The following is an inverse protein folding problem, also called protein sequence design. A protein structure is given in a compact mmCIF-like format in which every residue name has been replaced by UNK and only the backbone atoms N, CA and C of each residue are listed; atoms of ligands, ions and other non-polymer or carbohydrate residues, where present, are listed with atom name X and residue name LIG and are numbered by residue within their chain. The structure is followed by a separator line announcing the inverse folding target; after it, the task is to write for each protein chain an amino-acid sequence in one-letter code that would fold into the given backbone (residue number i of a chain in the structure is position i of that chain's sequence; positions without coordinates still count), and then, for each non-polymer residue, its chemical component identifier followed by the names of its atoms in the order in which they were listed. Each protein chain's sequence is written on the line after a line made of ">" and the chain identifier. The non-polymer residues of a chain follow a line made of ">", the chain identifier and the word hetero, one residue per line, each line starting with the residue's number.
data_IF_660169412873
#
_entry.id   IF_660169412873
#
_cell.length_a   1.000
_cell.length_b   1.000
_cell.length_c   1.000
_cell.angle_alpha   90.00
_cell.angle_beta   90.00
_cell.angle_gamma   90.00
#
_symmetry.space_group_name_H-M   'P 1'
#
loop_
_entity.id
_entity.type
_entity.pdbx_description
1 polymer ?
#
# COMPACT_ATOMS: atom_id res chain seq x y z
N UNK A 1 -8.07 -18.84 -19.57
CA UNK A 1 -6.92 -18.05 -18.37
C UNK A 1 -6.20 -16.93 -19.66
N UNK A 2 -6.38 -15.53 -19.27
CA UNK A 2 -5.64 -14.34 -19.79
C UNK A 2 -4.25 -14.80 -19.81
N UNK A 3 -3.62 -14.32 -20.90
CA UNK A 3 -2.21 -14.47 -21.25
C UNK A 3 -1.54 -13.51 -20.18
N UNK A 4 -0.42 -13.78 -19.68
CA UNK A 4 0.24 -12.70 -18.76
C UNK A 4 0.49 -12.16 -19.12
N UNK A 5 0.64 -10.50 -18.67
CA UNK A 5 1.15 -9.52 -19.36
C UNK A 5 1.68 -8.70 -18.40
N UNK A 6 2.30 -7.33 -18.26
CA UNK A 6 2.88 -6.96 -18.12
C UNK A 6 3.04 -4.83 -17.90
N UNK A 7 1.67 -4.92 -18.85
CA UNK A 7 1.15 -4.22 -19.82
C UNK A 7 0.17 -3.24 -18.71
N UNK A 8 0.47 -2.10 -18.09
CA UNK A 8 -0.45 -1.76 -17.20
C UNK A 8 -1.88 -0.97 -17.92
N UNK A 9 -2.96 -1.29 -17.25
CA UNK A 9 -4.23 -0.26 -17.61
C UNK A 9 -4.10 0.71 -17.06
N UNK A 10 -5.11 1.48 -17.33
CA UNK A 10 -5.87 2.64 -17.40
C UNK A 10 -5.93 2.88 -15.86
N UNK A 11 -6.41 1.76 -14.95
CA UNK A 11 -6.62 1.55 -13.49
C UNK A 11 -5.18 2.01 -12.89
N UNK A 12 -4.39 1.46 -13.21
CA UNK A 12 -3.07 0.57 -12.48
C UNK A 12 -2.30 1.87 -13.10
N UNK A 13 -2.24 2.41 -13.89
CA UNK A 13 -1.71 3.86 -14.54
C UNK A 13 -1.62 5.03 -13.43
N UNK A 14 -3.22 5.14 -13.40
CA UNK A 14 -3.84 5.85 -12.05
C UNK A 14 -3.28 5.98 -10.61
N UNK A 15 -3.36 4.42 -10.58
CA UNK A 15 -2.84 3.83 -9.24
C UNK A 15 -1.72 4.63 -9.54
N UNK A 16 -0.79 4.27 -9.57
CA UNK A 16 0.30 4.52 -10.01
C UNK A 16 1.55 5.34 -9.84
N UNK A 17 0.44 6.86 -10.84
CA UNK A 17 0.56 7.76 -10.73
C UNK A 17 0.22 8.72 -9.38
N UNK A 18 -1.01 8.30 -8.46
CA UNK A 18 -1.40 8.52 -7.77
C UNK A 18 -0.50 8.38 -6.23
N UNK A 19 0.20 7.26 -6.25
CA UNK A 19 1.01 6.84 -5.21
C UNK A 19 2.23 7.51 -5.71
N UNK A 20 2.63 7.64 -6.70
CA UNK A 20 4.58 8.48 -7.11
C UNK A 20 3.79 9.97 -6.49
N UNK A 21 2.64 10.32 -6.86
CA UNK A 21 2.39 12.16 -6.43
C UNK A 21 2.55 12.09 -4.90
N UNK A 22 1.85 10.96 -4.16
CA UNK A 22 2.28 11.03 -2.21
C UNK A 22 3.90 10.83 -2.14
N UNK A 23 4.45 9.93 -2.62
CA UNK A 23 5.43 9.11 -2.31
C UNK A 23 6.47 10.31 -2.68
N UNK A 24 6.41 11.34 -4.06
CA UNK A 24 7.00 12.53 -4.31
C UNK A 24 6.96 13.79 -3.05
N UNK A 25 5.85 13.95 -2.99
CA UNK A 25 5.14 15.50 -1.61
C UNK A 25 5.15 14.96 -1.07
N UNK A 26 5.02 13.77 -0.18
CA UNK A 26 5.03 13.41 1.21
C UNK A 26 6.27 12.80 1.88
N UNK A 27 6.22 11.64 1.30
CA UNK A 27 7.58 10.60 1.73
C UNK A 27 8.81 11.06 1.86
N UNK A 28 9.17 11.40 0.59
CA UNK A 28 10.99 11.47 0.08
C UNK A 28 11.58 12.94 0.75
N UNK A 29 9.94 13.82 0.58
CA UNK A 29 10.83 14.71 1.81
C UNK A 29 11.51 14.19 3.02
N UNK A 30 10.18 13.43 3.63
CA UNK A 30 10.28 13.06 5.06
C UNK A 30 11.44 12.23 5.23
N UNK A 31 12.28 11.58 4.15
CA UNK A 31 12.81 10.49 4.16
C UNK A 31 14.25 10.41 5.24
N UNK A 32 15.06 11.85 4.86
CA UNK A 32 16.14 11.84 5.50
C UNK A 32 15.96 12.12 7.44
N UNK A 33 14.78 13.17 7.25
CA UNK A 33 14.83 13.55 9.18
C UNK A 33 14.13 12.62 9.49
N UNK A 34 13.35 11.44 9.20
CA UNK A 34 13.10 9.99 9.59
C UNK A 34 14.03 9.16 9.90
N UNK A 35 14.65 8.68 9.20
CA UNK A 35 15.99 7.88 9.11
C UNK A 35 16.89 8.17 10.15
N UNK A 36 17.23 9.61 10.41
CA UNK A 36 18.24 10.15 11.38
C UNK A 36 16.84 10.07 12.90
N UNK A 37 15.60 10.43 12.90
CA UNK A 37 15.44 10.36 14.12
C UNK A 37 14.50 8.94 14.59
N UNK A 38 14.67 7.80 13.54
CA UNK A 38 14.67 6.33 13.59
C UNK A 38 13.47 6.53 14.38
N UNK A 39 12.25 7.11 14.31
CA UNK A 39 10.80 7.20 14.98
C UNK A 39 9.93 6.97 14.19
N UNK A 40 8.52 6.36 14.45
CA UNK A 40 7.57 6.24 13.86
C UNK A 40 7.04 7.47 13.34
N UNK A 41 6.49 7.04 12.06
CA UNK A 41 6.11 8.23 11.19
C UNK A 41 4.76 8.72 11.19
N UNK A 42 3.88 9.11 12.36
CA UNK A 42 2.59 8.98 12.77
C UNK A 42 1.97 9.95 11.72
N UNK A 43 2.92 10.92 11.74
CA UNK A 43 2.18 12.24 10.53
C UNK A 43 1.59 11.77 9.26
N UNK A 44 2.35 11.16 8.80
CA UNK A 44 2.69 10.57 7.41
C UNK A 44 1.94 9.34 7.21
N UNK A 45 1.42 8.35 8.22
CA UNK A 45 0.90 7.01 8.35
C UNK A 45 -0.46 7.94 8.31
N UNK A 46 -0.98 8.80 9.27
CA UNK A 46 -1.98 9.75 9.12
C UNK A 46 -2.48 10.45 7.82
N UNK A 47 -1.43 10.59 7.51
CA UNK A 47 -2.08 11.58 6.08
C UNK A 47 -2.34 10.29 4.90
N UNK A 48 -1.72 9.41 4.94
CA UNK A 48 -1.97 7.76 4.15
C UNK A 48 -3.11 6.73 4.45
N UNK A 49 -3.87 7.33 5.30
CA UNK A 49 -4.69 6.80 5.48
C UNK A 49 -6.12 8.01 5.25
N UNK A 50 -5.80 9.29 5.50
CA UNK A 50 -6.45 10.51 4.92
C UNK A 50 -6.72 10.23 3.38
N UNK A 51 -5.60 9.95 2.46
CA UNK A 51 -6.07 9.57 1.21
C UNK A 51 -6.46 8.29 1.13
N UNK A 52 -6.70 6.97 1.64
CA UNK A 52 -6.88 5.89 1.69
C UNK A 52 -6.08 4.47 1.65
N UNK A 53 -4.60 5.39 1.11
CA UNK A 53 -3.66 4.71 0.65
C UNK A 53 -3.15 2.48 0.80
N UNK A 54 -3.79 2.66 2.58
CA UNK A 54 -3.42 1.44 2.64
C UNK A 54 -5.08 0.84 3.56
N UNK A 55 -6.71 1.20 3.33
CA UNK A 55 -7.57 1.75 3.92
C UNK A 55 -8.17 0.09 2.90
N UNK A 56 -8.86 -0.86 3.73
CA UNK A 56 -10.02 -1.98 3.23
C UNK A 56 -10.37 -2.12 2.23
N UNK A 57 -10.47 -0.77 1.50
CA UNK A 57 -11.29 -0.43 0.19
C UNK A 57 -9.96 -0.73 -0.70
N UNK A 58 -8.67 -0.10 -0.59
CA UNK A 58 -7.46 -0.25 -1.31
C UNK A 58 -6.90 -1.68 -1.16
N UNK A 59 -7.07 -2.33 -0.40
CA UNK A 59 -6.74 -3.50 0.10
C UNK A 59 -7.24 -4.76 -0.50
N UNK A 60 -8.36 -4.56 -0.83
CA UNK A 60 -9.47 -5.38 -0.97
C UNK A 60 -9.40 -5.18 -2.43
N UNK A 61 -9.57 -4.35 -3.46
CA UNK A 61 -9.01 -4.28 -4.46
C UNK A 61 -8.33 -4.76 -5.35
N UNK A 62 -6.89 -3.97 -4.50
CA UNK A 62 -5.69 -4.91 -4.80
C UNK A 62 -5.45 -6.09 -4.90
N UNK A 63 -5.99 -6.37 -3.75
CA UNK A 63 -5.61 -8.18 -3.64
C UNK A 63 -6.47 -9.08 -4.44
N UNK A 64 -8.32 -8.61 -4.52
CA UNK A 64 -8.89 -9.66 -4.80
C UNK A 64 -9.76 -9.65 -6.29
N UNK A 65 -9.67 -7.50 -6.26
CA UNK A 65 -10.46 -6.90 -7.80
C UNK A 65 -9.51 -6.93 -9.11
N UNK A 66 -8.20 -7.12 -8.67
CA UNK A 66 -7.28 -7.28 -9.92
C UNK A 66 -6.75 -8.42 -10.35
N UNK A 67 -7.46 -8.66 -11.35
CA UNK A 67 -6.74 -10.31 -11.96
C UNK A 67 -5.47 -10.36 -12.73
N UNK A 68 -4.87 -9.21 -12.83
CA UNK A 68 -3.70 -9.49 -13.07
C UNK A 68 -2.71 -9.49 -11.99
N UNK A 69 -2.85 -9.15 -11.15
CA UNK A 69 -2.58 -8.87 -9.63
C UNK A 69 -1.04 -7.89 -10.07
N UNK A 70 -1.24 -6.76 -10.82
CA UNK A 70 0.18 -6.08 -10.84
C UNK A 70 -0.56 -4.75 -9.48
N UNK A 71 -1.57 -4.21 -9.55
CA UNK A 71 -2.07 -3.14 -8.71
C UNK A 71 -1.28 -3.28 -7.37
N UNK A 72 -1.15 -3.96 -6.48
CA UNK A 72 -0.33 -4.01 -5.26
C UNK A 72 1.00 -3.87 -5.54
N UNK A 73 2.05 -4.61 -6.48
CA UNK A 73 3.22 -4.78 -6.61
C UNK A 73 3.64 -3.42 -7.20
N UNK A 74 2.76 -2.46 -7.94
CA UNK A 74 3.16 -0.75 -8.94
C UNK A 74 2.79 0.02 -7.59
N UNK A 75 1.79 0.54 -6.45
CA UNK A 75 1.44 0.91 -5.45
C UNK A 75 2.84 0.51 -4.66
N UNK A 76 3.57 -0.42 -4.33
CA UNK A 76 4.37 -0.61 -3.11
C UNK A 76 5.69 0.06 -4.09
N UNK A 77 5.94 -0.10 -5.40
CA UNK A 77 6.95 0.09 -5.95
C UNK A 77 7.46 1.54 -5.85
N UNK A 78 6.04 2.48 -5.77
CA UNK A 78 5.49 3.92 -5.88
C UNK A 78 6.32 4.69 -4.94
N UNK A 79 5.59 3.47 -3.26
CA UNK A 79 5.43 4.28 -2.28
C UNK A 79 7.14 4.26 -1.34
N UNK A 80 7.88 3.10 -1.71
CA UNK A 80 8.58 2.29 -1.56
C UNK A 80 9.85 3.17 -2.17
N UNK A 81 9.89 3.72 -3.51
CA UNK A 81 10.31 5.03 -4.18
C UNK A 81 11.00 5.91 -3.27
N UNK A 82 10.21 6.64 -2.74
CA UNK A 82 9.80 7.67 -1.85
C UNK A 82 10.71 7.38 -0.29
N UNK A 83 10.30 6.41 0.33
CA UNK A 83 11.03 5.78 1.15
C UNK A 83 10.86 4.06 1.62
N UNK A 84 11.61 3.27 2.41
CA UNK A 84 11.42 2.03 2.32
C UNK A 84 10.98 1.88 3.94
N UNK A 85 11.27 2.81 5.03
CA UNK A 85 11.19 2.26 5.97
C UNK A 85 9.86 3.07 6.37
N UNK A 86 9.71 4.22 5.81
CA UNK A 86 8.26 4.83 5.71
C UNK A 86 7.13 4.39 5.01
N UNK A 87 7.54 3.59 3.88
CA UNK A 87 6.55 2.54 3.39
C UNK A 87 6.34 1.20 3.53
N UNK A 88 7.19 0.35 4.76
CA UNK A 88 6.80 0.12 5.51
C UNK A 88 6.11 -0.08 6.13
N UNK A 89 6.15 1.33 7.34
CA UNK A 89 5.60 1.87 8.40
C UNK A 89 4.06 1.66 8.05
N UNK A 90 3.84 2.23 6.61
CA UNK A 90 2.59 2.42 6.32
C UNK A 90 1.86 1.24 6.14
N UNK A 91 2.49 0.52 5.24
CA UNK A 91 1.70 -0.70 4.49
C UNK A 91 2.14 -2.32 5.79
N UNK A 92 2.87 -2.00 6.48
CA UNK A 92 3.20 -3.16 7.37
C UNK A 92 2.29 -3.62 8.33
N UNK A 93 0.95 -3.24 8.28
CA UNK A 93 -0.24 -3.47 8.82
C UNK A 93 -1.05 -4.47 8.12
N UNK A 94 -0.79 -4.54 6.64
CA UNK A 94 -0.98 -5.35 5.95
C UNK A 94 -0.78 -6.84 5.44
N UNK A 95 0.39 -6.83 6.37
CA UNK A 95 1.43 -8.59 6.68
C UNK A 95 0.78 -9.40 7.36
N UNK A 96 0.06 -8.64 8.35
CA UNK A 96 -0.78 -9.24 9.71
C UNK A 96 -2.30 -9.30 9.06
N UNK A 97 -2.86 -8.41 8.04
CA UNK A 97 -4.31 -8.70 7.54
C UNK A 97 -4.11 -9.69 7.04
N UNK A 98 -2.68 -10.39 5.91
CA UNK A 98 -2.87 -11.17 4.72
C UNK A 98 -2.64 -12.66 5.67
N UNK A 99 -1.94 -12.56 6.84
CA UNK A 99 -1.61 -13.96 7.86
C UNK A 99 -3.10 -14.40 8.36
N UNK A 100 -3.62 -13.42 8.34
CA UNK A 100 -5.26 -13.61 9.20
C UNK A 100 -6.16 -14.07 8.29
N UNK A 101 -6.56 -13.36 6.63
CA UNK A 101 -7.04 -13.67 5.66
C UNK A 101 -6.69 -14.94 5.26
N UNK A 102 -5.18 -15.66 4.84
CA UNK A 102 -4.67 -16.83 4.41
C UNK A 102 -5.36 -17.82 5.56
N UNK A 103 -5.28 -17.80 6.91
CA UNK A 103 -5.51 -18.26 7.59
C UNK A 103 -6.87 -18.62 8.76
N UNK A 104 -7.48 -17.88 8.70
CA UNK A 104 -8.30 -17.39 9.90
C UNK A 104 -9.70 -17.70 9.19
N UNK A 105 -10.28 -17.76 9.64
CA UNK A 105 -11.98 -17.74 9.49
C UNK A 105 -12.30 -16.18 8.91
N UNK A 106 -13.62 -16.29 8.23
CA UNK A 106 -14.53 -15.07 7.98
C UNK A 106 -14.07 -14.24 8.97
N UNK A 107 -15.26 -14.55 9.99
CA UNK A 107 -15.28 -14.07 11.14
C UNK A 107 -14.23 -13.39 11.98
N UNK A 108 -13.32 -14.24 12.03
CA UNK A 108 -11.54 -13.34 12.31
C UNK A 108 -11.22 -13.04 11.34
N UNK A 109 -11.66 -12.85 10.22
CA UNK A 109 -11.10 -11.62 8.92
C UNK A 109 -12.04 -10.43 9.08
N UNK A 110 -13.00 -10.84 9.61
CA UNK A 110 -14.42 -8.91 9.28
C UNK A 110 -14.24 -8.55 10.90
N UNK A 111 -13.61 -9.35 12.10
CA UNK A 111 -13.04 -8.71 13.03
C UNK A 111 -11.84 -8.11 13.01
N UNK A 112 -10.81 -8.57 12.55
CA UNK A 112 -9.75 -8.08 12.92
C UNK A 112 -8.92 -7.52 11.62
N UNK A 113 -9.81 -7.31 10.68
CA UNK A 113 -8.66 -6.50 9.24
C UNK A 113 -9.42 -5.26 9.05
N UNK A 114 -10.46 -4.94 9.03
CA UNK A 114 -10.97 -3.52 8.81
C UNK A 114 -10.04 -2.65 9.83
#
# INVERSE_FOLDING_TARGET
>A
MSEFSMTLNEDQLQIQKWVHDFAENVVRPAAEEWDEREEFPWPIVQQAADIGLYGFEFISQAMMGDPTGLTMPVALEELFWGDAGIGLAIFGSSLAAAGIAGNGTMEQTLEWVP
#
